data_IF_704084675939
#
_entry.id   IF_704084675939
#
_cell.length_a   1.000
_cell.length_b   1.000
_cell.length_c   1.000
_cell.angle_alpha   90.00
_cell.angle_beta   90.00
_cell.angle_gamma   90.00
#
_symmetry.space_group_name_H-M   'P 1'
#
loop_
_entity.id
_entity.type
_entity.pdbx_description
1 polymer ?
#
# COMPACT_ATOMS: atom_id res chain seq x y z
N UNK A 1 -11.27 -5.01 68.29
CA UNK A 1 -12.25 -5.01 67.51
C UNK A 1 -11.33 -4.12 65.99
N UNK A 2 -11.28 -4.91 64.74
CA UNK A 2 -10.16 -4.58 63.49
C UNK A 2 -11.26 -3.88 62.48
N UNK A 3 -11.44 -2.74 62.70
CA UNK A 3 -12.74 -2.31 61.30
C UNK A 3 -11.88 -2.13 60.22
N UNK A 4 -12.48 -3.34 58.92
CA UNK A 4 -11.80 -3.40 58.38
C UNK A 4 -13.11 -1.92 57.07
N UNK A 5 -12.75 -0.82 56.17
CA UNK A 5 -12.64 -0.05 55.84
C UNK A 5 -12.75 -0.69 54.58
N UNK A 6 -14.27 -0.51 53.63
CA UNK A 6 -14.12 -1.53 51.89
C UNK A 6 -14.15 -0.47 51.53
N UNK A 7 -12.77 0.44 50.93
CA UNK A 7 -13.14 0.90 49.52
C UNK A 7 -13.89 0.47 48.15
N UNK A 8 -14.77 0.99 48.06
CA UNK A 8 -15.36 0.63 46.90
C UNK A 8 -14.41 1.52 45.45
N UNK A 9 -13.95 0.74 44.63
CA UNK A 9 -13.28 1.92 43.98
C UNK A 9 -14.55 1.33 42.73
N UNK A 10 -14.72 2.40 42.42
CA UNK A 10 -16.10 2.88 40.81
C UNK A 10 -14.79 3.05 39.70
N UNK A 11 -14.93 2.21 39.01
CA UNK A 11 -13.97 1.54 37.53
C UNK A 11 -14.98 2.44 36.99
N UNK A 12 -14.42 3.35 36.43
CA UNK A 12 -13.79 4.19 35.50
C UNK A 12 -14.40 3.48 33.82
N UNK A 13 -15.35 3.15 33.41
CA UNK A 13 -15.32 2.57 32.03
C UNK A 13 -15.09 3.34 30.61
N UNK A 14 -13.74 3.89 30.72
CA UNK A 14 -13.32 4.44 29.49
C UNK A 14 -13.64 4.10 27.95
N UNK A 15 -14.75 4.25 27.48
CA UNK A 15 -15.75 3.70 25.71
C UNK A 15 -14.36 4.73 25.33
N UNK A 16 -13.37 3.74 23.93
CA UNK A 16 -12.53 4.57 23.14
C UNK A 16 -13.72 4.59 22.07
N UNK A 17 -14.11 5.20 21.66
CA UNK A 17 -14.36 5.52 20.45
C UNK A 17 -13.49 5.80 19.74
N UNK A 18 -13.37 4.22 18.71
CA UNK A 18 -12.84 4.46 17.49
C UNK A 18 -13.61 5.04 16.10
N UNK A 19 -12.93 6.23 15.71
CA UNK A 19 -13.90 6.66 14.28
C UNK A 19 -13.48 5.68 13.39
N UNK A 20 -14.46 6.34 11.98
CA UNK A 20 -14.57 5.35 11.04
C UNK A 20 -12.59 5.38 10.67
N UNK A 21 -12.43 4.61 10.12
CA UNK A 21 -10.69 4.75 9.39
C UNK A 21 -11.34 5.23 7.97
N UNK A 22 -11.25 6.07 7.01
CA UNK A 22 -11.07 6.04 5.92
C UNK A 22 -10.39 5.47 4.82
N UNK A 23 -11.15 4.75 3.39
CA UNK A 23 -10.09 4.25 2.77
C UNK A 23 -9.52 5.44 1.72
N UNK A 24 -8.44 5.53 1.49
CA UNK A 24 -7.51 6.55 0.69
C UNK A 24 -7.41 6.29 -0.52
N UNK A 25 -7.61 6.89 -1.72
CA UNK A 25 -6.98 6.10 -2.96
C UNK A 25 -5.88 6.54 -2.90
N UNK A 26 -4.70 5.64 -3.10
CA UNK A 26 -3.49 6.18 -3.35
C UNK A 26 -2.76 6.37 -4.73
N UNK A 27 -2.13 7.65 -4.88
CA UNK A 27 -2.35 8.26 -6.02
C UNK A 27 -0.37 8.87 -6.25
N UNK A 28 0.53 8.06 -6.86
CA UNK A 28 1.49 8.07 -7.14
C UNK A 28 2.21 7.91 -9.10
N UNK A 29 3.15 9.04 -9.33
CA UNK A 29 3.95 9.01 -10.86
C UNK A 29 4.77 7.65 -11.06
N UNK A 30 4.38 6.48 -12.02
CA UNK A 30 5.35 5.57 -12.20
C UNK A 30 6.32 6.17 -13.15
N UNK A 31 7.51 6.00 -13.24
CA UNK A 31 8.36 6.25 -14.05
C UNK A 31 9.19 5.31 -14.65
N UNK A 32 9.32 5.06 -15.90
CA UNK A 32 10.28 4.06 -16.23
C UNK A 32 11.49 4.70 -16.98
N UNK A 33 12.28 4.29 -16.73
CA UNK A 33 13.75 5.05 -17.00
C UNK A 33 14.80 3.73 -17.73
N UNK A 34 14.56 2.44 -16.98
CA UNK A 34 14.99 0.92 -17.29
C UNK A 34 15.67 0.40 -18.48
N UNK A 35 15.17 1.41 -19.50
CA UNK A 35 15.97 0.58 -21.17
C UNK A 35 14.86 -0.40 -21.81
N UNK A 36 13.98 -1.13 -20.88
CA UNK A 36 12.88 -1.99 -21.28
C UNK A 36 11.46 -1.43 -20.66
N UNK A 37 10.33 -1.67 -21.88
CA UNK A 37 9.33 -1.67 -21.63
C UNK A 37 8.65 -2.21 -20.34
N UNK A 38 7.69 -2.28 -19.85
CA UNK A 38 7.42 -2.61 -18.70
C UNK A 38 6.05 -2.74 -18.90
N UNK A 39 5.71 -4.37 -19.18
CA UNK A 39 4.12 -4.81 -19.78
C UNK A 39 3.53 -5.67 -18.83
N UNK A 40 3.67 -5.84 -17.33
CA UNK A 40 2.76 -6.26 -16.31
C UNK A 40 3.45 -5.25 -14.87
N UNK A 41 2.42 -4.48 -14.71
CA UNK A 41 2.42 -4.21 -13.13
C UNK A 41 1.88 -4.66 -11.84
N UNK A 42 2.39 -4.83 -10.89
CA UNK A 42 1.61 -5.80 -9.64
C UNK A 42 1.79 -4.70 -8.32
N UNK A 43 0.98 -5.00 -7.62
CA UNK A 43 1.17 -4.33 -5.95
C UNK A 43 0.03 -5.20 -5.19
N UNK A 44 0.67 -5.07 -4.38
CA UNK A 44 0.19 -6.09 -3.01
C UNK A 44 0.14 -5.44 -1.54
N UNK A 45 -0.74 -5.78 -0.95
CA UNK A 45 -0.39 -5.33 0.54
C UNK A 45 0.41 -5.97 1.24
N UNK A 46 1.51 -5.29 2.24
CA UNK A 46 3.13 -6.02 2.45
C UNK A 46 2.45 -7.44 3.06
N UNK A 47 1.20 -7.49 3.89
CA UNK A 47 0.71 -8.53 4.50
C UNK A 47 -0.35 -9.41 4.01
N UNK A 48 -0.37 -9.29 2.51
CA UNK A 48 -0.63 -10.22 1.42
C UNK A 48 0.13 -11.24 1.12
N UNK A 49 0.43 -12.61 1.40
CA UNK A 49 1.20 -13.31 0.96
C UNK A 49 1.43 -14.04 -0.74
N UNK A 50 0.33 -13.25 -1.71
CA UNK A 50 0.12 -13.41 -3.19
C UNK A 50 -0.22 -12.01 -4.01
N UNK A 51 0.26 -11.85 -5.15
CA UNK A 51 -0.10 -11.23 -6.24
C UNK A 51 -1.26 -11.06 -6.21
N UNK A 52 -1.94 -9.76 -6.56
CA UNK A 52 -3.21 -9.52 -7.38
C UNK A 52 -3.17 -9.33 -8.54
N UNK A 53 -3.89 -8.61 -9.31
CA UNK A 53 -4.04 -8.32 -10.52
C UNK A 53 -3.21 -7.35 -11.15
N UNK A 54 -2.55 -7.68 -12.31
CA UNK A 54 -2.20 -6.34 -13.03
C UNK A 54 -2.80 -4.79 -13.42
N UNK A 55 -2.27 -3.73 -12.87
CA UNK A 55 -2.28 -2.46 -13.00
C UNK A 55 -2.80 -2.33 -14.01
N UNK A 56 -1.42 -2.70 -15.37
CA UNK A 56 -1.93 -2.22 -16.85
C UNK A 56 -3.08 -3.00 -17.51
N UNK A 57 -3.09 -4.40 -17.21
CA UNK A 57 -4.38 -5.02 -17.66
C UNK A 57 -3.88 -5.38 -19.27
N UNK A 58 -3.96 -4.44 -20.26
CA UNK A 58 -3.36 -4.72 -21.71
C UNK A 58 -2.60 -3.85 -21.99
N UNK A 59 -2.27 -2.41 -20.78
CA UNK A 59 -1.23 -1.82 -21.70
C UNK A 59 0.08 -1.87 -21.52
N UNK A 60 0.92 -0.93 -21.64
CA UNK A 60 2.20 -1.09 -21.46
C UNK A 60 2.77 0.07 -21.00
N UNK A 61 3.90 0.45 -19.82
CA UNK A 61 5.01 1.77 -19.96
C UNK A 61 5.91 1.43 -20.68
N UNK A 62 6.22 2.06 -22.00
CA UNK A 62 7.13 2.13 -22.73
C UNK A 62 8.84 2.82 -21.68
N UNK A 63 9.80 2.29 -22.34
CA UNK A 63 10.93 2.83 -21.33
C UNK A 63 10.77 4.48 -22.10
N UNK A 64 11.23 5.46 -21.10
CA UNK A 64 11.62 6.81 -21.02
C UNK A 64 9.98 7.44 -20.67
N UNK A 65 9.10 6.61 -20.56
CA UNK A 65 7.58 7.55 -20.26
C UNK A 65 7.57 7.63 -18.66
N UNK A 66 6.05 8.40 -18.29
CA UNK A 66 5.80 7.54 -17.19
C UNK A 66 3.92 7.84 -17.33
N UNK A 67 3.24 7.52 -16.01
CA UNK A 67 1.99 7.40 -15.71
C UNK A 67 1.48 7.21 -14.47
N UNK A 68 0.65 8.26 -14.64
CA UNK A 68 -0.23 8.12 -13.19
C UNK A 68 -1.02 6.75 -12.63
N UNK A 69 -0.65 6.24 -11.55
CA UNK A 69 -1.07 5.28 -10.97
C UNK A 69 -2.43 5.40 -9.94
N UNK A 70 -3.39 5.15 -10.02
CA UNK A 70 -3.96 4.87 -8.45
C UNK A 70 -4.25 3.54 -8.30
N UNK A 71 -4.35 3.40 -7.02
CA UNK A 71 -4.55 2.11 -6.12
C UNK A 71 -6.01 2.99 -5.20
N UNK A 72 -6.85 2.11 -5.69
CA UNK A 72 -8.33 2.29 -5.41
C UNK A 72 -8.99 1.38 -4.97
N UNK A 73 -8.27 0.36 -4.09
CA UNK A 73 -9.04 -1.00 -3.64
C UNK A 73 -9.73 -1.01 -1.89
N UNK A 74 -10.31 0.27 -1.69
CA UNK A 74 -10.56 0.34 -0.55
C UNK A 74 -9.89 -0.32 0.60
N UNK A 75 -8.68 0.00 0.89
CA UNK A 75 -8.11 -0.55 1.84
C UNK A 75 -7.64 1.27 2.68
N UNK A 76 -6.95 1.28 3.89
CA UNK A 76 -6.34 2.36 4.54
C UNK A 76 -4.87 1.94 5.24
N UNK A 77 -4.62 0.86 3.83
CA UNK A 77 -3.17 0.83 4.96
C UNK A 77 -2.02 1.41 3.54
N UNK A 78 -0.90 2.10 3.71
CA UNK A 78 -0.05 2.42 2.59
C UNK A 78 1.24 1.60 2.54
N UNK A 79 1.88 0.48 3.21
CA UNK A 79 3.04 -0.19 2.48
C UNK A 79 2.01 -0.94 1.54
N UNK A 80 2.83 -1.53 0.46
CA UNK A 80 2.54 -2.23 -0.47
C UNK A 80 4.02 -2.42 -1.09
N UNK A 81 4.03 -4.48 -1.46
CA UNK A 81 5.10 -4.67 -2.22
C UNK A 81 4.63 -4.19 -3.73
N UNK A 82 5.56 -3.95 -4.60
CA UNK A 82 5.32 -3.51 -6.40
C UNK A 82 6.18 -4.92 -7.15
N UNK A 83 5.85 -5.19 -8.12
CA UNK A 83 6.22 -6.34 -8.72
C UNK A 83 6.06 -5.73 -10.51
N UNK A 84 7.56 -5.24 -10.97
CA UNK A 84 7.30 -5.11 -12.60
C UNK A 84 7.89 -6.23 -13.03
N UNK A 85 7.15 -6.01 -13.98
CA UNK A 85 7.31 -7.70 -15.44
C UNK A 85 7.82 -6.83 -16.69
N UNK A 86 9.10 -6.98 -17.22
CA UNK A 86 9.72 -6.53 -18.21
C UNK A 86 9.48 -7.07 -20.11
N UNK A 87 9.63 -6.18 -20.86
CA UNK A 87 9.53 -7.24 -21.93
C UNK A 87 10.74 -8.18 -22.51
N UNK A 88 11.76 -7.94 -21.88
CA UNK A 88 12.78 -8.71 -21.81
C UNK A 88 13.00 -10.09 -20.95
N UNK A 89 11.73 -9.67 -20.16
CA UNK A 89 11.92 -11.25 -19.42
C UNK A 89 12.34 -11.33 -17.54
N UNK A 90 12.91 -10.48 -17.68
CA UNK A 90 13.48 -9.43 -16.16
C UNK A 90 12.51 -9.32 -15.24
N UNK A 91 12.64 -9.56 -13.70
CA UNK A 91 11.57 -9.14 -12.59
C UNK A 91 12.46 -8.22 -11.63
N UNK A 92 11.81 -7.11 -11.42
CA UNK A 92 11.93 -6.56 -10.21
C UNK A 92 10.99 -6.59 -9.22
N UNK A 93 10.97 -6.18 -7.59
CA UNK A 93 10.29 -6.41 -6.63
C UNK A 93 10.89 -5.43 -5.72
N UNK A 94 9.96 -4.96 -5.21
CA UNK A 94 10.72 -3.71 -4.22
C UNK A 94 9.26 -3.69 -2.97
N UNK A 95 9.32 -3.09 -1.86
CA UNK A 95 8.41 -2.28 -1.15
C UNK A 95 8.21 -0.82 -0.85
N UNK A 96 7.52 -0.36 -1.28
CA UNK A 96 6.67 1.40 -0.80
C UNK A 96 6.12 1.57 0.11
N UNK A 97 5.97 2.98 0.49
CA UNK A 97 4.66 3.19 1.38
C UNK A 97 4.27 4.21 0.47
N UNK A 98 3.37 4.10 -0.27
CA UNK A 98 2.18 4.55 -1.18
C UNK A 98 1.45 6.02 -0.68
N UNK A 99 1.23 5.94 0.54
CA UNK A 99 0.85 7.20 1.50
C UNK A 99 1.84 8.40 1.65
N UNK A 100 3.20 7.99 1.20
CA UNK A 100 3.80 8.88 1.34
C UNK A 100 4.93 9.25 0.07
N UNK A 101 4.56 8.53 -0.98
CA UNK A 101 4.90 8.37 -2.14
C UNK A 101 4.31 9.17 -3.27
N UNK A 102 5.14 10.15 -3.95
CA UNK A 102 4.68 10.91 -4.89
C UNK A 102 4.72 10.03 -6.14
N UNK A 103 5.92 9.60 -6.23
CA UNK A 103 6.26 8.92 -7.90
C UNK A 103 7.25 7.87 -6.97
N UNK A 104 7.52 6.77 -8.19
CA UNK A 104 8.38 5.84 -8.23
C UNK A 104 9.09 5.87 -9.79
N UNK A 105 10.05 5.93 -9.57
CA UNK A 105 11.34 5.84 -10.85
C UNK A 105 12.04 4.22 -10.60
N UNK A 106 11.82 3.31 -11.78
CA UNK A 106 12.44 2.15 -11.84
C UNK A 106 13.69 2.69 -13.32
N UNK A 107 15.06 1.96 -12.93
CA UNK A 107 16.30 2.51 -13.52
C UNK A 107 17.16 0.88 -13.85
#
# INVERSE_FOLDING_TARGET
>A
MTSVSRLVLWGALATLAAGPALAQDLTFELVNVSGYDLVEFYTSPVDVGEWEEDVFGTGVLPSGNSVDVTIADGRSQCSYDLRFVFADGDVIEDSADLCEMGSYTIE
#
